data_IF_855119383864
#
_entry.id   IF_855119383864
#
_cell.length_a   1.000
_cell.length_b   1.000
_cell.length_c   1.000
_cell.angle_alpha   90.00
_cell.angle_beta   90.00
_cell.angle_gamma   90.00
#
_symmetry.space_group_name_H-M   'P 1'
#
loop_
_entity.id
_entity.type
_entity.pdbx_description
1 polymer ?
#
# COMPACT_ATOMS: atom_id res chain seq x y z
N UNK A 1 38.55 -18.69 36.68
CA UNK A 1 37.85 -19.67 37.10
C UNK A 1 36.92 -20.28 36.50
N UNK A 2 36.73 -20.99 35.46
CA UNK A 2 35.75 -21.49 34.49
C UNK A 2 35.40 -22.84 34.68
N UNK A 3 33.94 -23.60 34.77
CA UNK A 3 34.08 -24.88 33.74
C UNK A 3 32.96 -24.28 32.81
N UNK A 4 33.01 -24.36 31.99
CA UNK A 4 33.48 -25.38 30.61
C UNK A 4 32.69 -27.09 30.99
N UNK A 5 31.46 -27.00 30.35
CA UNK A 5 30.99 -28.46 29.93
C UNK A 5 30.74 -28.49 28.85
N UNK A 6 31.08 -29.02 27.65
CA UNK A 6 31.12 -30.01 26.57
C UNK A 6 30.35 -31.05 26.12
N UNK A 7 30.03 -31.15 24.52
CA UNK A 7 29.17 -32.52 24.06
C UNK A 7 27.97 -31.83 24.11
N UNK A 8 27.31 -33.01 22.51
CA UNK A 8 28.13 -33.08 21.21
C UNK A 8 27.59 -32.69 19.67
N UNK A 9 27.74 -32.45 18.98
CA UNK A 9 27.11 -32.75 17.74
C UNK A 9 27.37 -34.35 17.48
N UNK A 10 26.44 -34.75 16.98
CA UNK A 10 26.54 -35.39 15.24
C UNK A 10 25.69 -35.08 14.58
N UNK A 11 26.33 -34.72 12.90
CA UNK A 11 26.46 -35.39 11.75
C UNK A 11 25.14 -35.23 10.76
N UNK A 12 25.58 -35.13 9.69
CA UNK A 12 24.68 -34.45 8.45
C UNK A 12 23.63 -35.82 8.09
N UNK A 13 22.61 -35.42 7.23
CA UNK A 13 22.04 -36.65 6.25
C UNK A 13 21.68 -36.20 5.12
N UNK A 14 22.16 -36.32 3.99
CA UNK A 14 21.79 -35.48 2.62
C UNK A 14 21.55 -37.00 1.83
N UNK A 15 20.67 -37.03 1.29
CA UNK A 15 20.13 -37.75 -0.18
C UNK A 15 18.21 -37.61 -0.02
N UNK A 16 17.65 -37.40 -1.06
CA UNK A 16 18.15 -37.67 -2.47
C UNK A 16 17.08 -37.63 -3.47
N UNK A 17 17.27 -37.45 -4.53
CA UNK A 17 15.73 -37.22 -5.56
C UNK A 17 14.33 -36.39 -5.49
N UNK A 18 14.24 -35.37 -6.09
CA UNK A 18 13.22 -35.37 -7.12
C UNK A 18 13.77 -34.64 -8.16
N UNK A 19 14.01 -35.39 -9.70
CA UNK A 19 14.73 -35.16 -10.33
C UNK A 19 13.50 -34.57 -11.56
N UNK A 20 13.89 -33.95 -12.58
CA UNK A 20 13.05 -33.48 -13.30
C UNK A 20 12.50 -34.03 -14.32
N UNK A 21 11.20 -33.56 -14.88
CA UNK A 21 10.77 -34.34 -15.98
C UNK A 21 10.01 -33.51 -17.34
N UNK A 22 10.25 -32.95 -17.86
CA UNK A 22 9.41 -31.64 -19.13
C UNK A 22 8.48 -32.18 -20.00
N UNK A 23 8.05 -31.33 -19.70
CA UNK A 23 6.74 -31.45 -20.90
C UNK A 23 5.97 -30.08 -21.13
N UNK A 24 6.12 -29.17 -21.34
CA UNK A 24 5.79 -28.42 -22.97
C UNK A 24 4.28 -28.44 -23.01
N UNK A 25 4.05 -26.91 -22.58
CA UNK A 25 2.75 -26.15 -23.54
C UNK A 25 3.50 -24.84 -23.33
N UNK A 26 3.88 -24.29 -24.69
CA UNK A 26 3.91 -23.17 -25.15
C UNK A 26 2.86 -22.62 -25.10
N UNK A 27 2.72 -21.34 -24.75
CA UNK A 27 1.77 -20.34 -25.60
C UNK A 27 2.85 -18.66 -25.52
N UNK A 28 2.77 -18.67 -26.59
CA UNK A 28 3.87 -17.53 -26.75
C UNK A 28 2.97 -15.97 -26.24
N UNK A 29 3.39 -15.41 -25.91
CA UNK A 29 2.71 -13.74 -25.54
C UNK A 29 3.95 -13.02 -25.31
N UNK A 30 5.08 -13.14 -26.22
CA UNK A 30 5.15 -12.00 -27.00
C UNK A 30 4.37 -10.77 -27.61
N UNK A 31 4.93 -9.72 -27.33
CA UNK A 31 4.31 -8.56 -28.00
C UNK A 31 3.14 -7.65 -27.44
N UNK A 32 3.20 -7.28 -26.41
CA UNK A 32 3.04 -5.80 -26.50
C UNK A 32 3.91 -4.62 -25.47
N UNK A 33 4.80 -4.74 -25.48
CA UNK A 33 5.64 -3.36 -24.76
C UNK A 33 5.54 -2.21 -25.36
N UNK A 34 4.84 -1.42 -25.51
CA UNK A 34 4.42 -0.10 -26.02
C UNK A 34 4.01 0.32 -24.66
N UNK A 35 4.97 1.97 -24.00
CA UNK A 35 5.23 3.23 -24.54
C UNK A 35 4.21 3.99 -23.66
N UNK A 36 5.16 4.22 -22.37
CA UNK A 36 4.58 5.34 -21.53
C UNK A 36 5.79 6.78 -22.15
N UNK A 37 5.24 7.54 -23.26
CA UNK A 37 6.11 8.29 -23.80
C UNK A 37 4.65 9.60 -23.71
N UNK A 38 5.57 10.73 -22.71
CA UNK A 38 5.13 11.91 -22.53
C UNK A 38 5.07 12.45 -23.58
N UNK A 39 3.80 13.62 -23.77
CA UNK A 39 3.43 14.50 -24.45
C UNK A 39 2.48 15.60 -23.78
N UNK A 40 3.25 16.70 -23.56
CA UNK A 40 2.58 17.96 -23.22
C UNK A 40 2.36 18.45 -24.64
N UNK A 41 0.69 18.69 -24.40
CA UNK A 41 -0.04 19.36 -25.25
C UNK A 41 -0.91 20.22 -24.98
N UNK A 42 -0.92 21.97 -25.04
CA UNK A 42 -1.60 23.00 -24.69
C UNK A 42 -3.03 22.78 -25.70
N UNK A 43 -4.06 23.06 -24.90
CA UNK A 43 -5.10 23.25 -25.07
C UNK A 43 -5.97 24.03 -24.16
N UNK A 44 -6.28 25.59 -24.91
CA UNK A 44 -7.02 26.34 -23.80
C UNK A 44 -8.47 25.85 -24.51
N UNK A 45 -9.15 25.68 -24.03
CA UNK A 45 -10.83 26.29 -23.96
C UNK A 45 -11.99 26.30 -23.22
N UNK A 46 -12.40 27.65 -23.11
CA UNK A 46 -13.10 28.05 -21.56
C UNK A 46 -13.89 27.10 -21.08
N UNK A 47 -13.88 27.08 -19.66
CA UNK A 47 -15.31 25.72 -19.60
C UNK A 47 -16.30 27.44 -18.44
N UNK A 48 -17.57 27.50 -18.83
CA UNK A 48 -18.65 28.73 -18.44
C UNK A 48 -18.79 28.62 -17.02
N UNK A 49 -18.79 29.81 -16.43
CA UNK A 49 -18.73 29.75 -14.98
C UNK A 49 -20.12 29.07 -14.65
N UNK A 50 -20.17 28.20 -13.91
CA UNK A 50 -21.97 27.40 -13.08
C UNK A 50 -21.05 27.65 -11.13
N UNK A 51 -21.95 28.95 -10.74
CA UNK A 51 -21.96 29.24 -9.59
C UNK A 51 -22.53 27.81 -8.52
N UNK A 52 -21.91 27.44 -7.39
CA UNK A 52 -22.53 26.75 -6.36
C UNK A 52 -21.86 27.15 -5.20
N UNK A 53 -22.48 27.47 -4.69
CA UNK A 53 -22.29 28.29 -2.96
C UNK A 53 -22.42 26.46 -2.23
N UNK A 54 -21.36 26.23 -1.19
CA UNK A 54 -21.63 25.31 -0.75
C UNK A 54 -20.14 24.86 -0.06
N UNK A 55 -19.43 25.01 1.07
CA UNK A 55 -18.25 24.60 1.27
C UNK A 55 -18.23 23.29 1.29
N UNK A 56 -17.85 22.59 0.84
CA UNK A 56 -17.01 21.43 1.07
C UNK A 56 -15.95 21.29 0.65
N UNK A 57 -14.93 20.79 1.92
CA UNK A 57 -13.13 20.78 1.66
C UNK A 57 -13.01 20.10 0.63
N UNK A 58 -12.22 20.42 -0.23
CA UNK A 58 -11.87 20.05 -1.62
C UNK A 58 -10.86 18.26 -1.41
N UNK A 59 -10.93 17.68 -1.73
CA UNK A 59 -10.28 16.66 -2.07
C UNK A 59 -8.77 16.87 -2.00
N UNK A 60 -7.78 17.37 -1.15
CA UNK A 60 -6.33 18.17 -1.47
C UNK A 60 -5.41 17.11 -1.54
N UNK A 61 -5.64 16.08 -2.32
CA UNK A 61 -4.39 15.18 -2.66
C UNK A 61 -3.86 15.83 -3.75
N UNK A 62 -2.53 16.77 -3.57
CA UNK A 62 -1.59 17.60 -4.66
C UNK A 62 -1.53 16.83 -5.44
N UNK A 63 -1.39 16.63 -7.23
CA UNK A 63 -0.50 16.46 -8.06
C UNK A 63 0.83 16.02 -8.03
N UNK A 64 1.30 16.95 -7.12
CA UNK A 64 2.51 16.63 -6.40
C UNK A 64 2.71 16.50 -5.22
N UNK A 65 3.05 15.90 -4.38
CA UNK A 65 3.75 15.43 -3.00
C UNK A 65 4.54 16.18 -2.10
N UNK A 66 3.99 17.44 -0.94
CA UNK A 66 4.65 18.36 -0.19
C UNK A 66 6.21 17.85 -0.47
N UNK A 67 6.60 18.67 -0.29
CA UNK A 67 8.06 18.45 -0.56
C UNK A 67 9.29 17.40 0.37
N UNK A 68 8.40 17.62 1.37
CA UNK A 68 8.96 16.80 2.58
C UNK A 68 8.73 15.37 2.30
N UNK A 69 7.51 14.92 1.59
CA UNK A 69 6.54 13.65 1.54
C UNK A 69 7.50 12.70 0.09
N UNK A 70 7.95 13.95 -0.92
CA UNK A 70 8.77 13.65 -1.83
C UNK A 70 9.95 13.28 -1.67
N UNK A 71 10.96 14.10 -0.70
CA UNK A 71 12.18 13.72 -0.66
C UNK A 71 12.16 11.83 0.51
N UNK A 72 11.04 11.93 0.82
CA UNK A 72 10.95 10.47 1.53
C UNK A 72 11.34 9.27 0.43
N UNK A 73 10.05 9.68 -0.36
CA UNK A 73 9.69 8.56 -1.37
C UNK A 73 11.43 8.67 -2.29
N UNK A 74 12.14 9.56 -2.46
CA UNK A 74 13.36 9.69 -3.28
C UNK A 74 14.07 9.02 -2.19
N UNK A 75 13.76 8.70 -1.27
CA UNK A 75 15.21 7.66 -0.50
C UNK A 75 14.58 6.24 -0.30
N UNK A 76 13.31 6.06 -1.21
CA UNK A 76 13.20 4.29 -1.08
C UNK A 76 14.04 3.72 -2.50
N UNK A 77 14.42 2.59 -2.33
CA UNK A 77 14.72 2.27 -3.41
C UNK A 77 13.37 2.12 -5.17
N UNK A 78 14.27 2.57 -6.18
CA UNK A 78 13.40 2.44 -7.22
C UNK A 78 12.62 1.69 -7.51
N UNK A 79 12.40 0.51 -7.01
CA UNK A 79 11.23 -0.19 -7.24
C UNK A 79 10.38 -0.25 -6.34
N UNK A 80 10.62 -0.04 -4.85
CA UNK A 80 9.96 0.17 -3.94
C UNK A 80 8.82 1.28 -3.79
N UNK A 81 10.01 2.32 -4.37
CA UNK A 81 9.23 3.94 -5.26
C UNK A 81 8.30 3.33 -5.79
N UNK A 82 8.36 2.95 -6.63
CA UNK A 82 7.36 3.13 -8.05
C UNK A 82 6.34 2.42 -7.60
N UNK A 83 6.25 1.29 -6.68
CA UNK A 83 5.28 0.48 -6.15
C UNK A 83 4.67 1.53 -5.11
N UNK A 84 5.10 2.18 -4.20
CA UNK A 84 4.87 3.23 -3.49
C UNK A 84 3.94 4.35 -3.71
N UNK A 85 4.21 4.91 -4.89
CA UNK A 85 3.68 5.99 -5.87
C UNK A 85 2.24 5.52 -6.20
N UNK A 86 2.26 4.31 -6.93
CA UNK A 86 1.48 3.65 -6.98
C UNK A 86 0.42 3.24 -5.95
N UNK A 87 0.19 3.03 -5.04
CA UNK A 87 -0.20 2.76 -3.88
C UNK A 87 -0.83 4.33 -3.30
N UNK A 88 -0.02 5.06 -3.76
CA UNK A 88 -0.43 6.53 -3.17
C UNK A 88 -1.68 7.51 -4.09
N UNK A 89 -1.71 6.97 -5.43
CA UNK A 89 -2.48 7.81 -6.63
C UNK A 89 -3.83 6.37 -6.20
N UNK A 90 -3.65 5.84 -5.54
CA UNK A 90 -4.63 4.23 -5.11
C UNK A 90 -5.55 5.14 -3.92
N UNK A 91 -4.43 5.56 -2.78
CA UNK A 91 -4.78 6.04 -1.70
C UNK A 91 -5.96 7.60 -1.74
N UNK A 92 -5.58 8.15 -2.75
CA UNK A 92 -6.44 9.32 -3.45
C UNK A 92 -7.26 8.83 -4.22
N UNK A 93 -7.61 8.01 -4.99
CA UNK A 93 -8.34 7.62 -5.76
C UNK A 93 -9.67 6.95 -5.16
N UNK A 94 -9.40 6.29 -3.78
CA UNK A 94 -10.67 5.75 -2.68
C UNK A 94 -10.53 6.76 -1.75
N UNK A 95 -10.13 7.96 -1.40
CA UNK A 95 -10.45 8.96 -0.95
C UNK A 95 -11.63 9.97 -1.94
N UNK A 96 -11.44 9.87 -3.13
CA UNK A 96 -12.32 10.85 -3.38
C UNK A 96 -13.74 10.28 -3.74
N UNK A 97 -13.43 9.06 -3.88
CA UNK A 97 -14.80 8.44 -3.31
C UNK A 97 -15.49 8.07 -2.49
N UNK A 98 -14.58 7.98 -1.32
CA UNK A 98 -15.33 7.85 0.18
C UNK A 98 -15.48 9.09 1.07
N UNK A 99 -16.58 9.75 1.55
CA UNK A 99 -17.06 10.77 1.98
C UNK A 99 -15.60 10.54 3.38
N UNK A 100 -14.52 11.19 3.35
CA UNK A 100 -13.86 11.09 4.46
C UNK A 100 -13.22 12.52 5.34
N UNK A 101 -13.90 13.35 4.35
CA UNK A 101 -13.31 14.68 4.87
C UNK A 101 -12.40 15.67 4.28
N UNK A 102 -11.67 15.01 2.47
CA UNK A 102 -10.53 15.15 2.25
C UNK A 102 -9.38 14.07 2.75
N UNK A 103 -7.91 14.13 1.99
CA UNK A 103 -6.99 13.08 2.78
C UNK A 103 -6.19 14.28 2.73
N UNK A 104 -5.22 14.01 4.05
CA UNK A 104 -3.87 14.78 4.31
C UNK A 104 -2.89 14.49 4.49
N UNK A 105 -1.72 14.67 3.53
CA UNK A 105 -0.66 14.08 3.42
C UNK A 105 0.58 14.61 4.30
N UNK A 106 1.07 14.11 4.76
CA UNK A 106 2.13 14.47 6.04
C UNK A 106 3.29 13.23 6.02
N UNK A 107 4.02 13.25 7.11
CA UNK A 107 5.26 12.48 7.51
C UNK A 107 4.63 11.71 9.13
N UNK A 108 5.27 11.14 9.12
CA UNK A 108 5.14 10.01 10.68
C UNK A 108 6.35 9.35 10.34
N UNK A 109 7.42 9.37 11.20
CA UNK A 109 8.92 8.46 11.76
C UNK A 109 9.49 8.49 10.44
N UNK A 110 10.12 9.17 9.82
CA UNK A 110 10.26 9.71 8.43
C UNK A 110 9.50 8.74 6.77
N UNK A 111 8.02 8.77 7.32
CA UNK A 111 7.23 7.53 6.39
C UNK A 111 6.25 8.96 5.36
N UNK A 112 5.91 8.70 4.41
CA UNK A 112 4.68 9.09 3.72
C UNK A 112 3.14 8.34 4.68
N UNK A 113 2.50 9.55 5.27
CA UNK A 113 1.35 9.18 6.17
C UNK A 113 0.18 9.34 5.56
N UNK A 114 -0.98 8.95 5.57
CA UNK A 114 -1.98 9.89 4.64
C UNK A 114 -2.87 9.47 6.39
N UNK A 115 -3.96 10.73 6.50
CA UNK A 115 -4.93 11.00 7.39
C UNK A 115 -6.35 11.36 6.45
N UNK A 116 -7.50 10.94 6.89
CA UNK A 116 -8.70 11.24 6.65
C UNK A 116 -8.82 13.02 7.46
N UNK A 117 -9.11 13.75 6.54
CA UNK A 117 -9.70 15.32 6.88
C UNK A 117 -10.97 15.35 8.00
N UNK A 118 -11.82 14.45 7.86
CA UNK A 118 -12.68 14.44 8.56
C UNK A 118 -12.52 13.82 10.22
N UNK A 119 -11.53 13.08 10.20
CA UNK A 119 -10.67 12.72 11.75
C UNK A 119 -11.68 10.98 11.75
N UNK A 120 -12.40 10.92 10.86
CA UNK A 120 -13.28 9.50 10.76
C UNK A 120 -12.52 8.30 10.48
N UNK A 121 -11.17 8.40 9.71
CA UNK A 121 -10.39 7.43 9.55
C UNK A 121 -8.78 7.28 10.59
N UNK A 122 -8.75 6.00 10.27
CA UNK A 122 -7.47 5.70 10.64
C UNK A 122 -6.18 6.56 10.19
N UNK A 123 -4.42 6.53 10.82
CA UNK A 123 -3.50 6.68 9.79
C UNK A 123 -3.19 5.47 9.01
N UNK A 124 -2.90 5.85 7.73
CA UNK A 124 -2.14 4.95 6.54
C UNK A 124 -0.74 5.65 6.63
N UNK A 125 0.08 4.59 6.44
CA UNK A 125 1.94 4.86 6.61
C UNK A 125 2.16 3.88 5.75
N UNK A 126 2.94 4.18 4.33
CA UNK A 126 3.82 3.50 3.76
C UNK A 126 5.06 3.64 3.97
N UNK A 127 5.72 2.63 3.59
CA UNK A 127 7.08 2.38 4.27
C UNK A 127 7.72 0.79 3.51
N UNK A 128 8.82 0.85 3.27
CA UNK A 128 9.65 -0.33 2.84
C UNK A 128 8.99 -1.16 3.78
N UNK A 129 8.94 -2.25 3.29
CA UNK A 129 8.79 -3.84 3.63
C UNK A 129 10.05 -4.62 4.14
N UNK A 130 9.94 -5.81 4.84
CA UNK A 130 11.26 -6.17 5.56
C UNK A 130 11.85 -6.71 4.20
N UNK A 131 13.25 -6.51 3.87
CA UNK A 131 14.30 -6.60 3.07
C UNK A 131 14.10 -6.19 1.94
N UNK A 132 13.40 -4.99 1.45
CA UNK A 132 12.94 -4.13 0.69
C UNK A 132 11.92 -5.46 -0.56
N UNK A 133 11.27 -6.14 -0.08
CA UNK A 133 10.01 -7.48 -0.61
C UNK A 133 9.52 -6.60 -1.37
N UNK A 134 8.77 -5.52 -1.00
CA UNK A 134 7.50 -5.08 -0.87
C UNK A 134 7.39 -3.61 -0.43
N UNK A 135 6.07 -3.39 -0.25
CA UNK A 135 6.05 -1.84 0.44
C UNK A 135 4.81 -2.09 1.63
N UNK A 136 5.70 -1.95 2.61
CA UNK A 136 4.24 -2.41 3.92
C UNK A 136 3.49 -0.90 3.98
N UNK A 137 2.04 -1.06 4.01
CA UNK A 137 0.66 -0.37 4.32
C UNK A 137 0.61 -1.03 5.27
N UNK A 138 1.06 0.42 6.49
CA UNK A 138 0.46 0.29 7.97
C UNK A 138 -0.64 1.15 8.29
N UNK A 139 -1.25 0.84 9.38
CA UNK A 139 -2.38 1.42 10.20
C UNK A 139 -1.79 1.17 11.51
N UNK A 140 -2.66 2.50 12.49
CA UNK A 140 -2.23 2.39 14.08
C UNK A 140 -2.61 1.02 14.76
N UNK A 141 -1.67 0.60 15.35
CA UNK A 141 -1.55 -0.47 15.87
C UNK A 141 -2.52 -0.90 17.11
N UNK A 142 -3.40 0.01 17.70
CA UNK A 142 -4.61 -0.15 18.10
C UNK A 142 -5.64 0.34 17.97
N UNK A 143 -5.63 -0.25 16.35
CA UNK A 143 -6.64 -0.35 15.67
C UNK A 143 -7.49 -1.99 15.23
N UNK A 144 -8.68 -1.75 15.50
CA UNK A 144 -9.24 -3.26 15.17
C UNK A 144 -9.07 -3.53 13.61
N UNK A 145 -8.45 -3.27 12.69
CA UNK A 145 -8.27 -2.83 11.32
C UNK A 145 -8.18 -4.11 11.16
N UNK A 146 -6.89 -5.04 11.29
CA UNK A 146 -6.65 -6.28 10.53
C UNK A 146 -7.54 -7.40 11.01
N UNK A 147 -7.98 -7.31 11.99
CA UNK A 147 -9.19 -8.18 12.66
C UNK A 147 -10.47 -7.98 11.77
N UNK A 148 -10.99 -7.29 11.04
CA UNK A 148 -12.20 -6.70 10.18
C UNK A 148 -11.15 -7.45 8.70
N UNK A 149 -10.25 -6.87 8.63
CA UNK A 149 -9.74 -6.94 7.10
C UNK A 149 -8.96 -8.55 6.58
N UNK A 150 -9.17 -9.07 8.04
CA UNK A 150 -8.44 -10.66 7.77
C UNK A 150 -9.57 -11.98 7.84
N UNK A 151 -10.91 -11.22 7.85
CA UNK A 151 -12.32 -12.12 8.07
C UNK A 151 -12.19 -12.33 6.54
N UNK A 152 -11.72 -12.23 6.01
CA UNK A 152 -11.60 -13.02 4.15
C UNK A 152 -10.43 -12.91 3.97
N UNK A 153 -9.82 -13.96 3.69
CA UNK A 153 -8.24 -14.27 3.56
C UNK A 153 -8.40 -13.41 1.97
N UNK A 154 -7.39 -12.05 2.32
CA UNK A 154 -6.83 -11.18 1.17
C UNK A 154 -6.08 -12.09 -0.14
N UNK A 155 -6.39 -11.50 -1.11
CA UNK A 155 -5.61 -12.18 -2.41
C UNK A 155 -5.12 -10.79 -2.54
N UNK A 156 -3.37 -11.80 -3.13
CA UNK A 156 -2.51 -10.81 -3.35
C UNK A 156 -1.69 -10.22 -2.73
N UNK A 157 -1.64 -9.62 -1.19
CA UNK A 157 -1.38 -9.35 0.12
C UNK A 157 -1.08 -9.77 0.55
N UNK A 158 0.14 -9.94 1.91
CA UNK A 158 0.37 -10.61 3.18
C UNK A 158 -0.10 -9.81 4.35
N UNK A 159 -0.48 -10.10 5.17
CA UNK A 159 -0.60 -9.95 6.39
C UNK A 159 0.56 -9.82 7.48
N UNK A 160 0.73 -8.42 7.40
CA UNK A 160 2.10 -8.17 8.51
C UNK A 160 1.16 -7.62 10.14
N UNK A 161 1.61 -9.03 10.58
CA UNK A 161 1.07 -9.32 11.94
C UNK A 161 -0.36 -8.20 12.10
N UNK A 162 -0.52 -7.20 13.32
CA UNK A 162 -1.52 -6.83 13.58
C UNK A 162 -1.76 -5.37 13.38
N UNK A 163 -0.52 -5.34 11.92
CA UNK A 163 -0.44 -3.74 11.86
C UNK A 163 -0.16 -3.25 10.46
N UNK A 164 -0.99 -4.11 9.69
CA UNK A 164 -1.14 -3.64 8.16
C UNK A 164 -1.08 -5.13 7.26
N UNK A 165 -0.65 -4.67 5.91
CA UNK A 165 -0.54 -5.35 4.93
C UNK A 165 0.77 -5.32 4.11
N UNK A 166 1.25 -6.46 3.89
CA UNK A 166 2.79 -6.52 2.64
C UNK A 166 2.19 -6.14 1.47
N UNK A 167 2.43 -5.71 0.56
CA UNK A 167 2.19 -5.30 -0.52
C UNK A 167 3.89 -6.06 -1.94
N UNK A 168 3.84 -7.12 -2.45
CA UNK A 168 4.69 -7.79 -3.43
C UNK A 168 5.06 -6.73 -4.63
N UNK A 169 6.21 -6.59 -4.53
CA UNK A 169 6.74 -5.49 -5.54
C UNK A 169 6.92 -6.93 -6.83
N UNK A 170 6.65 -7.47 -6.92
CA UNK A 170 6.55 -8.85 -8.33
C UNK A 170 4.68 -9.01 -8.40
N UNK A 171 4.98 -9.02 -9.69
CA UNK A 171 3.25 -9.20 -10.14
C UNK A 171 1.78 -7.68 -10.24
N UNK A 172 0.66 -8.38 -10.42
CA UNK A 172 0.18 -7.18 -10.74
C UNK A 172 -0.53 -6.81 -9.28
N UNK A 173 -0.86 -5.45 -9.23
CA UNK A 173 -1.22 -4.55 -7.92
C UNK A 173 -2.59 -4.98 -7.54
N UNK A 174 -3.12 -5.75 -6.13
CA UNK A 174 -3.87 -6.52 -5.84
C UNK A 174 -5.32 -5.60 -5.97
N UNK A 175 -5.38 -4.40 -6.64
CA UNK A 175 -6.20 -3.35 -6.51
C UNK A 175 -7.59 -3.09 -5.61
N UNK A 176 -8.44 -4.67 -5.81
CA UNK A 176 -9.10 -4.74 -4.97
C UNK A 176 -9.31 -5.11 -3.50
N UNK A 177 -8.03 -5.40 -3.12
CA UNK A 177 -7.74 -5.61 -1.43
C UNK A 177 -7.54 -4.75 -1.23
N UNK A 178 -6.65 -3.59 -1.39
CA UNK A 178 -5.70 -2.28 -1.43
C UNK A 178 -7.55 -1.13 -1.31
N UNK A 179 -8.18 -1.07 -2.24
CA UNK A 179 -9.22 -0.47 -2.25
C UNK A 179 -9.72 -0.53 -0.87
N UNK A 180 -10.10 -2.10 -0.85
CA UNK A 180 -11.01 -2.57 0.39
C UNK A 180 -9.82 -1.83 1.72
N UNK A 181 -8.89 -2.00 1.91
CA UNK A 181 -8.06 -1.82 2.95
C UNK A 181 -8.12 -0.69 3.31
N UNK A 182 -7.58 0.43 1.91
CA UNK A 182 -8.00 2.11 2.23
C UNK A 182 -8.85 2.47 2.45
N UNK A 183 -10.30 2.09 2.10
CA UNK A 183 -12.01 2.32 2.15
C UNK A 183 -12.30 2.36 4.25
N UNK A 184 -11.59 1.07 4.27
CA UNK A 184 -11.77 0.19 6.09
C UNK A 184 -10.81 1.43 6.65
N UNK A 185 -9.96 1.65 6.17
CA UNK A 185 -8.92 2.75 7.17
C UNK A 185 -9.44 4.18 7.11
N UNK A 186 -10.42 4.47 6.26
CA UNK A 186 -10.36 6.02 5.78
C UNK A 186 -11.70 6.18 6.60
N UNK A 187 -12.72 4.89 7.35
CA UNK A 187 -13.77 5.03 7.84
C UNK A 187 -13.86 4.43 9.29
N UNK A 188 -12.51 4.19 9.92
CA UNK A 188 -12.41 3.47 10.98
C UNK A 188 -13.39 3.55 11.97
N UNK A 189 -13.19 5.02 12.12
CA UNK A 189 -14.46 5.80 13.68
C UNK A 189 -15.64 5.44 13.34
N UNK A 190 -16.56 4.92 12.16
CA UNK A 190 -17.95 4.81 11.74
C UNK A 190 -18.00 3.44 11.96
N UNK A 191 -17.05 2.69 11.74
CA UNK A 191 -17.62 1.01 11.51
C UNK A 191 -17.29 0.97 13.01
N UNK A 192 -15.76 1.09 13.32
CA UNK A 192 -15.95 0.60 15.01
C UNK A 192 -16.70 1.56 15.74
N UNK A 193 -17.47 2.22 15.59
CA UNK A 193 -18.98 2.48 16.44
C UNK A 193 -19.92 1.90 16.51
N UNK A 194 -19.85 1.84 15.29
CA UNK A 194 -20.94 0.58 14.64
C UNK A 194 -21.39 -0.66 14.96
N UNK A 195 -20.47 -1.27 15.96
CA UNK A 195 -20.64 -2.43 16.78
C UNK A 195 -20.43 -2.56 18.61
N UNK A 196 -21.17 -1.94 19.46
CA UNK A 196 -22.00 -1.81 20.29
C UNK A 196 -23.42 -1.69 20.94
N UNK A 197 -24.33 -2.50 20.07
CA UNK A 197 -25.93 -3.10 20.32
C UNK A 197 -26.03 -4.14 20.03
#
# INVERSE_FOLDING_TARGET
NKPEIFMKRPGPRNSALCRPESGFLRNDCASLALAYDGNVSRGKKAVPSAKSKGLAKSVTLHSEPLKAVKSAFDGFDPEVRKRALAIRGLIGEVASKTDCGGLEETLKWGFPSYLAGSGRGTTIRLEPGPSNEGVAMRVHCKSRMMERFVDRPPVGVKPDGSRGILIPLKGKLPLTELRRFIGLALTYHDWKSGSAD
#
